data_IF_241813447938
#
_entry.id   IF_241813447938
#
_cell.length_a   1.000
_cell.length_b   1.000
_cell.length_c   1.000
_cell.angle_alpha   90.00
_cell.angle_beta   90.00
_cell.angle_gamma   90.00
#
_symmetry.space_group_name_H-M   'P 1'
#
loop_
_entity.id
_entity.type
_entity.pdbx_description
1 polymer ?
#
# COMPACT_ATOMS: atom_id res chain seq x y z
N UNK A 1 -4.37 -2.11 -3.52
CA UNK A 1 -5.30 -3.65 -3.89
C UNK A 1 -6.35 -3.50 -4.01
N UNK A 2 -7.37 -2.47 -3.57
CA UNK A 2 -8.79 -2.32 -4.00
C UNK A 2 -9.12 -2.25 -5.22
N UNK A 3 -8.00 -1.63 -6.36
CA UNK A 3 -8.13 -2.04 -7.94
C UNK A 3 -7.87 -3.20 -8.01
N UNK A 4 -6.91 -4.24 -7.75
CA UNK A 4 -6.13 -5.23 -8.01
C UNK A 4 -8.04 -6.49 -7.75
N UNK A 5 -7.87 -6.15 -6.60
CA UNK A 5 -9.16 -7.11 -6.42
C UNK A 5 -10.37 -6.47 -7.15
N UNK A 6 -10.84 -5.17 -7.76
CA UNK A 6 -11.91 -4.97 -9.06
C UNK A 6 -11.63 -5.57 -9.93
N UNK A 7 -10.06 -5.69 -10.16
CA UNK A 7 -10.05 -5.96 -11.92
C UNK A 7 -9.90 -7.64 -11.68
N UNK A 8 -9.47 -8.32 -10.57
CA UNK A 8 -10.18 -9.43 -10.68
C UNK A 8 -11.56 -10.17 -10.85
N UNK A 9 -12.06 -9.44 -10.14
CA UNK A 9 -13.61 -9.54 -10.72
C UNK A 9 -14.36 -9.89 -12.10
N UNK A 10 -13.32 -8.18 -12.59
CA UNK A 10 -13.91 -8.97 -14.32
C UNK A 10 -13.48 -9.49 -15.07
N UNK A 11 -12.04 -10.31 -14.48
CA UNK A 11 -11.58 -11.39 -15.24
C UNK A 11 -12.51 -12.79 -14.81
N UNK A 12 -12.80 -13.02 -13.36
CA UNK A 12 -13.15 -13.97 -13.11
C UNK A 12 -15.28 -14.00 -13.88
N UNK A 13 -15.85 -13.07 -13.58
CA UNK A 13 -16.71 -13.04 -14.37
C UNK A 13 -16.54 -12.69 -16.03
N UNK A 14 -15.80 -13.80 -16.79
CA UNK A 14 -15.53 -12.87 -17.99
C UNK A 14 -15.86 -11.93 -18.51
N UNK A 15 -16.34 -10.61 -18.05
CA UNK A 15 -16.39 -9.39 -18.65
C UNK A 15 -15.18 -8.70 -19.59
N UNK A 16 -14.25 -8.84 -18.94
CA UNK A 16 -12.89 -8.28 -19.65
C UNK A 16 -11.47 -9.82 -19.27
N UNK A 17 -11.15 -10.31 -20.33
CA UNK A 17 -10.19 -11.22 -20.71
C UNK A 17 -8.97 -10.74 -20.58
N UNK A 18 -8.43 -9.35 -20.45
CA UNK A 18 -7.14 -8.36 -19.35
C UNK A 18 -7.48 -7.44 -19.35
N UNK A 19 -7.26 -7.03 -17.97
CA UNK A 19 -7.44 -5.66 -17.58
C UNK A 19 -5.69 -5.88 -17.10
N UNK A 20 -5.67 -4.20 -17.31
CA UNK A 20 -4.30 -3.39 -16.53
C UNK A 20 -4.66 -2.86 -15.39
N UNK A 21 -3.93 -3.08 -14.20
CA UNK A 21 -4.19 -2.33 -13.43
C UNK A 21 -2.70 -1.56 -12.64
N UNK A 22 -3.09 -0.21 -12.94
CA UNK A 22 -1.57 1.03 -12.70
C UNK A 22 -1.71 2.00 -11.54
N UNK A 23 -0.89 1.79 -10.66
CA UNK A 23 -0.83 2.27 -9.56
C UNK A 23 0.67 3.36 -9.73
N UNK A 24 0.37 4.45 -9.54
CA UNK A 24 1.27 5.67 -10.04
C UNK A 24 1.19 6.68 -9.36
N UNK A 25 1.85 7.05 -8.42
CA UNK A 25 1.82 8.69 -7.63
C UNK A 25 3.23 9.45 -7.64
N UNK A 26 2.77 10.28 -7.57
CA UNK A 26 4.15 11.95 -7.66
C UNK A 26 4.06 12.57 -6.35
N UNK A 27 4.76 11.31 -5.42
CA UNK A 27 4.59 12.23 -4.10
C UNK A 27 5.17 13.64 -3.64
N UNK A 28 6.62 13.65 -4.37
CA UNK A 28 7.58 14.75 -4.59
C UNK A 28 7.09 15.63 -4.73
N UNK A 29 5.82 15.83 -5.53
CA UNK A 29 4.88 16.81 -5.51
C UNK A 29 4.04 17.68 -4.30
N UNK A 30 3.87 16.81 -3.62
CA UNK A 30 2.91 17.48 -2.20
C UNK A 30 3.93 16.91 -1.30
N UNK A 31 4.98 17.21 -0.90
CA UNK A 31 6.54 16.30 -0.02
C UNK A 31 6.86 18.06 0.46
N UNK A 32 6.45 18.41 1.70
CA UNK A 32 7.38 19.61 1.94
C UNK A 32 8.74 19.20 2.42
N UNK A 33 9.66 19.92 1.74
CA UNK A 33 11.07 19.59 2.00
C UNK A 33 11.69 20.42 3.33
N UNK A 34 10.84 20.64 3.80
CA UNK A 34 11.31 21.82 5.18
C UNK A 34 10.77 20.55 6.11
N UNK A 35 9.96 19.71 6.25
CA UNK A 35 9.50 18.91 6.82
C UNK A 35 10.50 17.73 7.08
N UNK A 36 11.19 17.60 7.92
CA UNK A 36 11.83 16.26 8.17
C UNK A 36 11.31 15.10 8.78
N UNK A 37 9.93 15.19 9.06
CA UNK A 37 8.97 14.45 9.48
C UNK A 37 8.23 13.36 7.95
N UNK A 38 8.33 14.18 7.05
CA UNK A 38 7.42 13.13 5.83
C UNK A 38 8.53 12.94 4.91
N UNK A 39 9.49 13.92 4.41
CA UNK A 39 10.55 14.67 3.13
C UNK A 39 11.04 13.24 2.89
N UNK A 40 11.65 12.20 4.30
CA UNK A 40 12.36 11.08 4.10
C UNK A 40 11.74 9.95 3.57
N UNK A 41 10.30 10.16 3.97
CA UNK A 41 9.78 8.77 3.86
C UNK A 41 8.83 8.34 2.36
N UNK A 42 8.69 9.40 1.68
CA UNK A 42 8.02 9.28 0.15
C UNK A 42 8.93 9.19 -0.90
N UNK A 43 8.80 8.23 -2.07
CA UNK A 43 9.10 8.29 -2.99
C UNK A 43 7.87 8.44 -4.33
N UNK A 44 8.52 9.06 -5.14
CA UNK A 44 7.63 8.90 -6.53
C UNK A 44 7.50 7.68 -7.38
N UNK A 45 6.48 6.69 -7.94
CA UNK A 45 6.41 5.68 -8.73
C UNK A 45 5.67 5.21 -9.15
N UNK A 46 5.50 4.52 -10.40
CA UNK A 46 4.81 4.21 -11.13
C UNK A 46 5.14 2.61 -11.54
N UNK A 47 4.10 1.71 -11.34
CA UNK A 47 4.01 -0.31 -11.68
C UNK A 47 2.58 -0.08 -12.38
N UNK A 48 2.75 -1.59 -13.11
CA UNK A 48 1.62 -2.03 -13.95
C UNK A 48 1.24 -3.26 -13.66
N UNK A 49 0.22 -3.98 -13.78
CA UNK A 49 0.07 -5.23 -13.26
C UNK A 49 -0.87 -6.39 -14.81
N UNK A 50 -0.55 -6.91 -15.01
CA UNK A 50 -1.96 -7.66 -16.30
C UNK A 50 -2.33 -8.33 -15.56
N UNK A 51 -3.79 -8.68 -16.00
CA UNK A 51 -4.25 -9.91 -15.66
C UNK A 51 -5.15 -10.54 -16.40
N UNK A 52 -5.06 -11.68 -16.15
CA UNK A 52 -5.63 -12.71 -17.76
C UNK A 52 -6.48 -14.07 -16.73
N UNK A 53 -7.09 -14.50 -17.34
CA UNK A 53 -7.88 -15.92 -17.04
C UNK A 53 -6.66 -17.04 -17.17
N UNK A 54 -6.64 -17.82 -16.20
CA UNK A 54 -5.13 -18.90 -16.17
C UNK A 54 -6.72 -20.18 -15.39
N UNK A 55 -5.96 -20.97 -16.67
CA UNK A 55 -6.67 -22.04 -16.47
C UNK A 55 -5.92 -23.50 -15.75
N UNK A 56 -4.88 -22.66 -14.83
CA UNK A 56 -3.72 -23.94 -13.48
C UNK A 56 -3.82 -23.24 -12.54
N UNK A 57 -5.01 -22.52 -12.11
CA UNK A 57 -5.62 -22.35 -10.78
C UNK A 57 -4.46 -21.34 -9.89
N UNK A 58 -3.55 -20.67 -10.93
CA UNK A 58 -2.92 -19.40 -10.15
C UNK A 58 -4.21 -18.20 -10.65
N UNK A 59 -3.56 -16.92 -9.56
CA UNK A 59 -4.31 -15.78 -9.03
C UNK A 59 -4.62 -15.42 -8.13
N UNK A 60 -5.58 -14.27 -8.18
CA UNK A 60 -6.07 -13.51 -7.04
C UNK A 60 -6.85 -14.94 -6.27
N UNK A 61 -6.26 -15.45 -5.54
CA UNK A 61 -7.72 -16.59 -4.85
C UNK A 61 -8.67 -15.89 -3.56
N UNK A 62 -8.29 -14.91 -2.68
CA UNK A 62 -9.15 -14.25 -1.71
C UNK A 62 -8.67 -12.77 -1.63
N UNK A 63 -9.62 -11.76 -1.01
CA UNK A 63 -9.08 -10.70 -0.20
C UNK A 63 -9.59 -10.35 0.19
N UNK A 64 -9.31 -9.42 1.45
CA UNK A 64 -9.83 -8.95 2.79
C UNK A 64 -9.78 -7.12 2.78
N UNK A 65 -10.59 -6.65 2.58
CA UNK A 65 -10.44 -4.93 2.64
C UNK A 65 -11.18 -4.35 3.51
N UNK A 66 -10.08 -3.77 4.11
CA UNK A 66 -10.75 -2.68 5.29
C UNK A 66 -10.83 -1.30 5.24
N UNK A 67 -11.53 -0.43 5.59
CA UNK A 67 -11.40 1.31 5.25
C UNK A 67 -11.89 1.79 6.86
N UNK A 68 -10.89 2.74 7.14
CA UNK A 68 -10.98 2.89 8.54
C UNK A 68 -11.03 4.82 8.42
N UNK A 69 -12.21 5.57 8.49
CA UNK A 69 -11.74 7.10 8.05
C UNK A 69 -11.78 7.72 8.99
N UNK A 70 -11.56 7.42 10.61
CA UNK A 70 -11.41 7.83 12.06
C UNK A 70 -10.21 8.35 11.91
N UNK A 71 -9.25 7.26 10.86
CA UNK A 71 -7.59 7.77 10.76
C UNK A 71 -7.25 8.71 10.43
N UNK A 72 -8.43 9.53 9.32
CA UNK A 72 -8.50 10.67 8.27
C UNK A 72 -7.43 11.89 9.29
N UNK A 73 -7.41 12.19 10.48
CA UNK A 73 -6.72 13.89 10.74
C UNK A 73 -5.31 13.27 10.96
N UNK A 74 -4.79 11.92 10.43
CA UNK A 74 -3.11 11.39 11.06
C UNK A 74 -2.59 11.43 9.74
N UNK A 75 -3.36 11.46 8.44
CA UNK A 75 -2.44 11.63 7.20
C UNK A 75 -3.63 12.10 6.43
N UNK A 76 -3.30 13.33 5.89
CA UNK A 76 -3.73 14.00 4.59
C UNK A 76 -3.35 15.21 4.18
N UNK A 77 -3.49 15.89 3.37
CA UNK A 77 -3.23 16.54 2.83
C UNK A 77 -4.80 17.95 2.64
N UNK A 78 -4.17 18.94 3.62
CA UNK A 78 -5.68 19.49 3.79
C UNK A 78 -6.19 20.28 2.53
N UNK A 79 -5.81 21.03 1.57
CA UNK A 79 -6.13 22.08 0.68
C UNK A 79 -6.06 20.93 -0.66
N UNK A 80 -6.39 21.52 -1.95
CA UNK A 80 -6.37 20.92 -3.40
C UNK A 80 -7.38 20.10 -3.57
N UNK A 81 -8.95 19.79 -2.44
CA UNK A 81 -9.84 19.19 -3.09
C UNK A 81 -11.06 20.19 -3.36
N UNK A 82 -12.35 20.04 -2.98
CA UNK A 82 -13.58 20.94 -3.50
C UNK A 82 -13.95 21.29 -1.89
N UNK A 83 -13.69 21.00 -0.80
CA UNK A 83 -13.70 21.87 0.62
C UNK A 83 -12.27 22.50 0.79
N UNK A 84 -11.64 22.89 0.89
CA UNK A 84 -10.22 23.41 0.39
C UNK A 84 -9.79 24.03 -1.19
N UNK A 85 -10.52 23.92 -2.09
CA UNK A 85 -9.71 25.08 -2.99
C UNK A 85 -8.53 26.07 -3.01
N UNK A 86 -7.86 25.59 -4.49
CA UNK A 86 -6.53 26.51 -3.98
C UNK A 86 -6.41 27.97 -4.19
N UNK A 87 -6.46 28.36 -3.20
CA UNK A 87 -6.26 29.76 -3.21
C UNK A 87 -5.15 30.78 -2.45
N UNK A 88 -5.27 31.53 -2.64
CA UNK A 88 -3.60 32.70 -1.87
C UNK A 88 -3.59 32.45 -0.42
N UNK A 89 -5.00 31.98 -0.03
CA UNK A 89 -4.47 31.68 1.43
C UNK A 89 -4.01 30.16 1.94
N UNK A 90 -4.18 28.99 0.97
CA UNK A 90 -4.24 27.83 1.51
C UNK A 90 -2.96 27.55 0.62
N UNK A 91 -2.09 28.32 -0.13
CA UNK A 91 -1.20 28.05 -0.40
C UNK A 91 0.29 28.58 0.42
N UNK A 92 -0.01 30.25 1.06
CA UNK A 92 0.68 31.08 2.33
C UNK A 92 0.50 30.03 3.36
N UNK A 93 -0.54 29.11 3.90
CA UNK A 93 -0.16 28.44 4.74
C UNK A 93 0.20 26.96 4.48
N UNK A 94 0.59 26.97 3.09
CA UNK A 94 1.26 25.37 3.06
C UNK A 94 0.40 24.05 3.08
N UNK A 95 -0.60 24.39 3.13
CA UNK A 95 -1.90 23.47 3.12
C UNK A 95 -2.06 21.94 1.83
N UNK A 96 -0.99 22.53 0.52
CA UNK A 96 -1.03 21.84 -0.86
C UNK A 96 0.06 19.94 -0.45
N UNK A 97 0.62 20.47 1.17
CA UNK A 97 1.39 19.30 1.73
C UNK A 97 0.95 18.38 2.19
N UNK A 98 1.69 16.60 2.00
CA UNK A 98 1.21 15.98 2.91
C UNK A 98 1.75 15.95 4.55
N UNK A 99 0.76 15.60 5.45
CA UNK A 99 0.85 15.83 7.21
C UNK A 99 0.62 14.82 7.47
N UNK A 100 1.39 14.15 8.74
CA UNK A 100 1.41 13.17 8.91
C UNK A 100 2.21 13.54 10.26
N UNK A 101 0.49 12.58 11.17
CA UNK A 101 1.12 11.92 12.74
C UNK A 101 1.80 10.74 12.58
N UNK A 102 3.07 10.68 12.33
CA UNK A 102 4.03 9.39 12.11
C UNK A 102 3.66 8.15 13.22
N UNK A 103 3.56 8.73 14.31
CA UNK A 103 3.22 7.97 15.45
C UNK A 103 1.99 7.32 15.34
N UNK A 104 1.20 7.83 15.33
CA UNK A 104 -0.22 7.37 15.31
C UNK A 104 -0.76 6.27 13.86
N UNK A 105 -0.08 6.89 12.41
CA UNK A 105 0.19 6.17 11.56
C UNK A 105 0.65 4.43 11.67
N UNK A 106 2.07 4.69 11.93
CA UNK A 106 2.71 3.69 12.51
C UNK A 106 1.93 2.45 13.54
N UNK A 107 1.42 2.99 14.39
CA UNK A 107 0.28 2.25 15.79
C UNK A 107 -0.50 0.99 14.88
N UNK A 108 -1.34 1.88 13.81
CA UNK A 108 -2.31 1.49 13.31
C UNK A 108 -1.72 0.67 12.08
N UNK A 109 -0.75 1.05 11.42
CA UNK A 109 -0.26 0.05 10.14
C UNK A 109 0.11 -1.02 11.17
N UNK A 110 0.84 -0.73 12.10
CA UNK A 110 1.07 -2.72 13.10
C UNK A 110 0.32 -3.53 13.12
N UNK A 111 -0.58 -2.99 13.76
CA UNK A 111 -1.61 -3.54 13.75
C UNK A 111 -2.74 -4.31 12.88
N UNK A 112 -3.11 -3.59 11.91
CA UNK A 112 -4.01 -3.30 10.96
C UNK A 112 -3.38 -4.56 9.20
N UNK A 113 -2.02 -4.27 9.77
CA UNK A 113 -1.65 -5.27 8.42
C UNK A 113 -1.24 -6.47 8.86
N UNK A 114 -1.06 -6.75 10.57
CA UNK A 114 -0.50 -8.05 10.54
C UNK A 114 -1.95 -8.45 10.90
N UNK A 115 -2.79 -7.76 11.51
CA UNK A 115 -4.61 -8.79 11.93
C UNK A 115 -4.97 -8.96 10.42
N UNK A 116 -5.30 -8.57 9.30
CA UNK A 116 -5.59 -8.99 7.71
C UNK A 116 -4.96 -9.88 7.19
N UNK A 117 -2.84 -10.05 7.32
CA UNK A 117 -2.42 -11.50 7.11
C UNK A 117 -2.93 -12.48 8.09
N UNK A 118 -2.76 -12.45 8.94
CA UNK A 118 -3.29 -13.46 10.06
C UNK A 118 -4.28 -14.10 10.04
N UNK A 119 -5.54 -13.08 9.83
CA UNK A 119 -7.03 -13.54 9.34
C UNK A 119 -7.16 -14.19 7.71
N UNK A 120 -6.16 -14.01 6.87
CA UNK A 120 -6.21 -14.69 5.62
C UNK A 120 -5.59 -15.99 5.66
N UNK A 121 -4.35 -16.24 6.49
CA UNK A 121 -3.71 -17.02 6.90
C UNK A 121 -5.09 -18.45 7.38
N UNK A 122 -5.60 -17.73 8.49
CA UNK A 122 -6.85 -18.73 9.26
C UNK A 122 -8.06 -19.02 8.30
N UNK A 123 -8.20 -18.31 7.74
CA UNK A 123 -9.43 -18.28 6.18
C UNK A 123 -8.74 -19.80 6.00
N UNK A 124 -7.60 -19.94 5.18
CA UNK A 124 -7.19 -20.82 4.41
C UNK A 124 -6.43 -22.01 5.16
N UNK A 125 -6.70 -21.97 6.42
CA UNK A 125 -5.32 -23.14 7.18
C UNK A 125 -4.34 -23.02 6.88
N UNK A 126 -3.80 -21.48 6.20
CA UNK A 126 -2.01 -21.68 5.85
C UNK A 126 -0.68 -21.65 7.36
N UNK A 127 -0.52 -22.22 7.05
CA UNK A 127 0.87 -22.41 8.42
C UNK A 127 1.83 -21.17 7.79
N UNK A 128 2.57 -20.64 8.51
CA UNK A 128 4.27 -19.97 7.90
C UNK A 128 5.25 -20.85 6.58
N UNK A 129 4.57 -22.14 6.76
CA UNK A 129 5.44 -22.85 5.78
C UNK A 129 4.71 -22.76 3.94
N UNK A 130 3.33 -22.34 4.37
CA UNK A 130 2.72 -22.58 2.92
C UNK A 130 2.79 -21.07 2.41
N UNK A 131 3.17 -20.52 3.11
CA UNK A 131 3.86 -19.05 2.64
C UNK A 131 5.09 -18.91 1.75
N UNK A 132 4.91 -18.63 0.66
CA UNK A 132 6.63 -18.55 -0.02
C UNK A 132 6.80 -17.18 0.00
N UNK A 133 5.90 -15.78 0.01
CA UNK A 133 6.92 -14.36 0.53
C UNK A 133 5.34 -13.48 0.55
N UNK A 134 5.56 -12.77 1.70
CA UNK A 134 4.63 -11.77 2.20
C UNK A 134 5.38 -10.42 1.27
N UNK A 135 4.29 -9.61 0.69
CA UNK A 135 4.47 -8.77 -0.29
C UNK A 135 4.00 -7.62 -0.16
N UNK A 136 4.93 -6.83 1.31
CA UNK A 136 3.77 -5.93 2.13
C UNK A 136 3.87 -4.31 1.43
N UNK A 137 3.17 -3.30 1.82
CA UNK A 137 3.30 -2.19 1.58
C UNK A 137 4.76 -1.86 1.93
N UNK A 138 5.52 -1.04 1.06
CA UNK A 138 6.63 -0.70 1.35
C UNK A 138 6.79 0.63 1.98
N UNK A 139 5.68 0.85 3.46
CA UNK A 139 5.88 2.07 4.69
C UNK A 139 6.95 2.28 5.01
N UNK A 140 7.08 1.03 6.12
CA UNK A 140 8.32 1.60 6.95
C UNK A 140 8.82 0.01 6.90
N UNK A 141 9.92 -0.58 7.52
CA UNK A 141 10.73 -1.18 7.83
C UNK A 141 9.74 -1.96 8.96
N UNK A 142 9.86 -1.19 10.44
CA UNK A 142 9.88 -2.11 11.08
C UNK A 142 8.24 -2.27 11.20
N UNK A 143 7.17 -1.70 10.10
CA UNK A 143 6.13 -2.29 10.04
C UNK A 143 6.24 -3.58 9.36
N UNK A 144 7.05 -3.53 8.57
CA UNK A 144 7.18 -5.07 7.42
C UNK A 144 7.88 -6.12 8.42
N UNK A 145 8.68 -5.92 9.23
CA UNK A 145 9.27 -6.91 10.18
C UNK A 145 8.12 -7.43 11.25
N UNK A 146 7.39 -6.57 11.77
CA UNK A 146 5.97 -6.90 12.60
C UNK A 146 5.33 -7.70 12.17
N UNK A 147 4.80 -7.25 10.50
CA UNK A 147 3.76 -8.00 10.22
C UNK A 147 4.42 -9.63 9.87
N UNK A 148 5.50 -9.55 9.81
CA UNK A 148 6.32 -10.82 9.03
C UNK A 148 6.25 -11.78 10.90
N UNK A 149 6.25 -11.00 11.53
CA UNK A 149 6.81 -11.85 13.07
C UNK A 149 5.14 -12.30 13.77
N UNK A 150 4.06 -11.42 13.42
CA UNK A 150 2.84 -12.41 13.34
C UNK A 150 2.46 -13.26 12.80
N UNK A 151 2.91 -13.01 11.69
CA UNK A 151 2.48 -14.11 10.74
C UNK A 151 3.38 -16.22 10.43
N UNK A 152 4.85 -15.47 11.80
CA UNK A 152 5.82 -16.66 11.67
C UNK A 152 6.78 -17.00 10.57
N UNK A 153 6.36 -15.71 10.10
CA UNK A 153 7.64 -15.73 8.73
C UNK A 153 8.99 -15.13 9.63
N UNK A 154 9.99 -15.55 9.14
CA UNK A 154 11.27 -14.96 9.13
C UNK A 154 11.70 -14.26 7.98
N UNK A 155 12.62 -13.29 7.50
CA UNK A 155 12.95 -11.99 7.06
C UNK A 155 13.15 -12.06 5.46
N UNK A 156 13.99 -14.10 5.20
CA UNK A 156 13.97 -13.79 3.75
C UNK A 156 13.08 -14.17 3.27
N UNK A 157 11.67 -14.41 3.83
CA UNK A 157 10.58 -14.35 3.18
C UNK A 157 9.78 -13.20 2.97
N UNK A 158 10.05 -12.07 2.89
CA UNK A 158 9.68 -10.59 3.17
C UNK A 158 10.82 -10.07 1.65
N UNK A 159 9.48 -9.49 1.03
CA UNK A 159 10.17 -8.94 -0.18
C UNK A 159 10.28 -7.48 -0.04
N UNK A 160 11.59 -6.57 0.09
CA UNK A 160 11.61 -5.60 0.65
C UNK A 160 12.57 -5.01 -0.36
N UNK A 161 11.90 -3.53 -0.89
CA UNK A 161 12.73 -2.62 -1.68
C UNK A 161 12.98 -1.08 -1.37
N UNK A 162 12.17 -0.86 0.23
CA UNK A 162 12.11 0.63 0.82
C UNK A 162 13.02 1.27 0.58
N UNK A 163 14.46 0.55 0.92
CA UNK A 163 15.58 1.15 0.82
C UNK A 163 16.30 1.43 -0.09
N UNK A 164 15.08 1.50 -1.68
CA UNK A 164 15.89 2.22 -2.84
C UNK A 164 15.11 2.77 -3.29
N UNK A 165 13.57 2.77 -3.03
CA UNK A 165 12.07 3.40 -3.85
C UNK A 165 11.31 4.41 -2.38
N UNK A 166 11.85 4.37 -1.46
CA UNK A 166 10.88 4.48 0.10
C UNK A 166 9.50 4.17 -0.30
N UNK A 167 8.75 4.85 0.58
CA UNK A 167 7.07 5.05 0.49
C UNK A 167 6.48 5.17 -0.86
N UNK A 168 6.17 4.77 -2.09
CA UNK A 168 5.93 4.91 -3.57
C UNK A 168 4.22 4.66 -3.71
N UNK A 169 3.77 4.52 -2.19
CA UNK A 169 1.99 4.52 -2.07
C UNK A 169 1.89 3.38 -2.99
N UNK A 170 0.94 3.80 -4.14
CA UNK A 170 0.21 2.83 -5.06
C UNK A 170 1.22 1.94 -5.51
N UNK A 171 2.11 1.96 -6.11
CA UNK A 171 3.10 1.85 -7.08
C UNK A 171 3.67 0.41 -6.16
N UNK A 172 3.93 0.49 -4.58
CA UNK A 172 4.34 0.08 -3.60
C UNK A 172 4.91 -1.27 -4.24
N UNK A 173 3.56 -2.23 -4.41
CA UNK A 173 3.22 -3.40 -4.07
C UNK A 173 3.64 -4.23 -5.66
N UNK A 174 3.34 -3.71 -6.49
CA UNK A 174 3.80 -3.94 -8.17
C UNK A 174 5.33 -3.59 -7.90
N UNK A 175 5.87 -2.46 -7.84
CA UNK A 175 7.36 -2.62 -7.90
C UNK A 175 8.16 -3.63 -7.45
N UNK A 176 7.31 -3.80 -5.69
CA UNK A 176 8.39 -4.65 -5.00
C UNK A 176 7.95 -6.58 -5.85
N UNK A 177 7.19 -6.76 -6.52
CA UNK A 177 6.83 -7.69 -7.68
C UNK A 177 7.68 -7.77 -8.47
N UNK A 178 8.08 -6.64 -8.89
CA UNK A 178 8.90 -6.58 -9.94
C UNK A 178 10.84 -6.57 -9.87
N UNK A 179 10.51 -6.15 -8.49
CA UNK A 179 12.27 -6.29 -8.05
C UNK A 179 12.42 -7.81 -7.71
N UNK A 180 11.73 -8.86 -7.62
CA UNK A 180 11.94 -10.40 -7.31
C UNK A 180 11.18 -11.63 -7.84
#
# INVERSE_FOLDING_TARGET
LFALTTASKFIETGTCKKVIVVGADKMSSIVDYTDRKTCPIFGDGAAAVLLEPDEEGYGVIDHILHSDGTGAPHLYMKAGGSRYPASEETIRNNWHTITQDGQAVFKAAVSNMADVSVEMMERYNLTSDDIRYLVPHQANLRIIDATANRMGLTRNKCMINIDRYGNTTAATIPLCLYDY
#
